data_IF_607444650645
#
_entry.id   IF_607444650645
#
_cell.length_a   1.000
_cell.length_b   1.000
_cell.length_c   1.000
_cell.angle_alpha   90.00
_cell.angle_beta   90.00
_cell.angle_gamma   90.00
#
_symmetry.space_group_name_H-M   'P 1'
#
loop_
_entity.id
_entity.type
_entity.pdbx_description
1 polymer ?
#
# COMPACT_ATOMS: atom_id res chain seq x y z
N UNK A 1 34.20 -31.89 -0.52
CA UNK A 1 32.79 -32.29 -1.70
C UNK A 1 32.59 -30.84 -1.79
N UNK A 2 31.98 -30.41 -3.22
CA UNK A 2 32.19 -29.23 -3.40
C UNK A 2 30.55 -29.02 -3.54
N UNK A 3 29.75 -27.93 -3.01
CA UNK A 3 28.88 -27.63 -2.75
C UNK A 3 28.03 -26.85 -4.79
N UNK A 4 27.74 -28.21 -5.32
CA UNK A 4 27.45 -27.64 -6.56
C UNK A 4 25.51 -28.67 -6.20
N UNK A 5 24.76 -27.92 -6.53
CA UNK A 5 23.86 -28.07 -7.04
C UNK A 5 22.25 -27.61 -6.71
N UNK A 6 22.08 -26.27 -7.02
CA UNK A 6 20.59 -25.63 -6.63
C UNK A 6 20.05 -25.38 -8.09
N UNK A 7 19.66 -26.18 -8.57
CA UNK A 7 19.47 -25.85 -10.06
C UNK A 7 18.35 -24.46 -9.77
N UNK A 8 18.62 -23.30 -10.76
CA UNK A 8 17.80 -22.01 -10.67
C UNK A 8 17.27 -22.83 -11.83
N UNK A 9 16.04 -22.88 -11.88
CA UNK A 9 15.00 -23.43 -13.14
C UNK A 9 15.13 -22.14 -14.32
N UNK A 10 14.84 -23.10 -15.31
CA UNK A 10 15.08 -22.13 -16.71
C UNK A 10 14.25 -20.96 -16.36
N UNK A 11 15.09 -19.48 -16.51
CA UNK A 11 14.19 -18.61 -17.07
C UNK A 11 13.59 -18.34 -18.45
N UNK A 12 12.39 -17.75 -18.32
CA UNK A 12 11.30 -17.97 -19.46
C UNK A 12 11.84 -16.92 -20.70
N UNK A 13 11.89 -17.71 -21.78
CA UNK A 13 12.60 -16.57 -23.05
C UNK A 13 11.51 -15.23 -23.45
N UNK A 14 11.25 -14.63 -22.93
CA UNK A 14 11.10 -13.44 -22.81
C UNK A 14 11.91 -11.75 -22.60
N UNK A 15 12.96 -12.22 -23.62
CA UNK A 15 14.23 -11.24 -23.86
C UNK A 15 13.69 -10.03 -23.53
N UNK A 16 14.82 -9.86 -22.39
CA UNK A 16 15.69 -8.98 -21.84
C UNK A 16 16.55 -8.59 -22.50
N UNK A 17 16.50 -7.90 -24.10
CA UNK A 17 17.82 -7.72 -24.74
C UNK A 17 18.44 -6.77 -23.71
N UNK A 18 19.58 -7.35 -22.77
CA UNK A 18 20.56 -5.78 -22.44
C UNK A 18 21.05 -5.23 -23.54
N UNK A 19 21.41 -3.87 -23.56
CA UNK A 19 21.92 -3.13 -24.21
C UNK A 19 23.23 -3.53 -24.62
N UNK A 20 24.13 -3.81 -25.51
CA UNK A 20 25.08 -4.08 -25.94
C UNK A 20 26.06 -3.83 -24.71
N UNK A 21 26.93 -4.52 -24.09
CA UNK A 21 28.05 -3.83 -23.48
C UNK A 21 28.88 -3.88 -24.05
N UNK A 22 29.01 -2.61 -24.73
CA UNK A 22 30.28 -2.23 -25.10
C UNK A 22 31.03 -1.17 -23.97
N UNK A 23 31.69 -1.68 -23.41
CA UNK A 23 32.61 -1.27 -22.40
C UNK A 23 32.96 -0.08 -21.83
N UNK A 24 31.46 0.65 -21.50
CA UNK A 24 31.38 1.84 -20.84
C UNK A 24 31.10 1.76 -19.14
N UNK A 25 31.96 1.46 -18.29
CA UNK A 25 31.61 1.51 -17.05
C UNK A 25 30.66 2.77 -17.04
N UNK A 26 29.37 2.48 -16.53
CA UNK A 26 28.76 3.75 -16.74
C UNK A 26 29.07 3.97 -15.16
N UNK A 27 29.36 5.30 -14.77
CA UNK A 27 29.85 5.90 -13.86
C UNK A 27 28.42 6.16 -13.46
N UNK A 28 27.67 5.44 -12.18
CA UNK A 28 27.13 6.11 -11.35
C UNK A 28 26.52 7.06 -10.68
N UNK A 29 25.80 7.71 -11.00
CA UNK A 29 25.50 9.29 -11.31
C UNK A 29 25.69 9.66 -9.88
N UNK A 30 26.79 10.99 -9.61
CA UNK A 30 27.02 11.09 -8.85
C UNK A 30 25.84 11.22 -7.80
N UNK A 31 25.36 10.71 -6.30
CA UNK A 31 24.51 10.93 -5.51
C UNK A 31 24.13 12.32 -5.68
N UNK A 32 23.20 12.48 -6.38
CA UNK A 32 21.80 13.95 -6.02
C UNK A 32 22.11 14.20 -5.11
N UNK A 33 22.39 15.40 -4.25
CA UNK A 33 21.94 16.38 -2.84
C UNK A 33 20.86 15.46 -2.74
N UNK A 34 20.42 14.91 -1.27
CA UNK A 34 19.20 13.89 -0.85
C UNK A 34 18.37 15.33 -0.51
N UNK A 35 17.24 15.53 -1.33
CA UNK A 35 16.08 16.70 -1.06
C UNK A 35 15.93 16.04 0.14
N UNK A 36 15.66 16.52 1.14
CA UNK A 36 15.40 16.39 2.70
C UNK A 36 13.90 16.93 2.34
N UNK A 37 13.10 16.73 1.72
CA UNK A 37 11.74 17.34 1.51
C UNK A 37 10.19 16.33 0.45
N UNK A 38 9.37 16.98 1.37
CA UNK A 38 8.63 16.03 0.46
C UNK A 38 8.09 17.34 -0.27
N UNK A 39 7.99 18.03 -0.19
CA UNK A 39 7.56 19.29 -0.81
C UNK A 39 8.12 19.01 -2.37
N UNK A 40 6.81 19.16 -3.19
CA UNK A 40 6.68 18.79 -5.07
C UNK A 40 6.67 17.67 -4.91
N UNK A 41 6.89 16.19 -4.00
CA UNK A 41 6.14 15.01 -4.18
C UNK A 41 4.61 14.98 -4.19
N UNK A 42 4.26 13.83 -4.79
CA UNK A 42 2.77 13.33 -5.15
C UNK A 42 3.08 12.30 -4.74
N UNK A 43 1.78 11.96 -3.88
CA UNK A 43 1.50 10.33 -3.32
C UNK A 43 -0.31 10.06 -3.81
N UNK A 44 -0.29 8.79 -4.33
CA UNK A 44 -1.45 8.24 -4.73
C UNK A 44 -2.22 7.66 -3.32
N UNK A 45 -2.96 7.47 -3.08
CA UNK A 45 -3.66 6.59 -1.99
C UNK A 45 -4.63 6.27 -2.25
N UNK A 46 -5.07 4.99 -1.93
CA UNK A 46 -6.13 4.30 -2.44
C UNK A 46 -7.09 4.22 -0.99
N UNK A 47 -8.40 4.66 -1.08
CA UNK A 47 -9.45 4.62 -0.20
C UNK A 47 -9.07 5.16 1.00
N UNK A 48 -8.60 6.80 0.59
CA UNK A 48 -8.10 7.64 1.65
C UNK A 48 -9.26 8.58 2.22
N UNK A 49 -10.44 8.49 2.22
CA UNK A 49 -11.43 9.20 2.50
C UNK A 49 -11.70 9.26 3.98
N UNK A 50 -11.58 7.64 4.65
CA UNK A 50 -11.63 7.33 5.84
C UNK A 50 -10.58 6.22 7.06
N UNK A 51 -10.43 6.06 7.81
CA UNK A 51 -10.18 5.65 8.56
C UNK A 51 -8.28 5.10 8.29
N UNK A 52 -7.55 4.33 8.30
CA UNK A 52 -5.86 4.54 8.02
C UNK A 52 -5.58 5.15 6.71
N UNK A 53 -6.94 5.36 5.91
CA UNK A 53 -6.42 6.13 4.39
C UNK A 53 -6.29 7.07 5.03
N UNK A 54 -7.22 7.58 5.21
CA UNK A 54 -7.22 9.19 6.07
C UNK A 54 -6.31 9.83 6.75
N UNK A 55 -5.59 8.62 7.74
CA UNK A 55 -4.24 9.08 8.17
C UNK A 55 -3.25 9.45 7.55
N UNK A 56 -3.29 8.20 6.68
CA UNK A 56 -2.18 8.29 5.61
C UNK A 56 -1.68 9.57 4.89
N UNK A 57 -3.21 9.99 4.25
CA UNK A 57 -3.02 11.24 3.76
C UNK A 57 -2.91 12.55 4.41
N UNK A 58 -2.92 12.30 5.87
CA UNK A 58 -3.41 13.75 6.36
C UNK A 58 -1.89 13.90 6.76
N UNK A 59 -0.67 12.86 6.87
CA UNK A 59 0.42 12.22 7.04
C UNK A 59 1.00 13.06 5.87
N UNK A 60 0.97 12.77 5.14
CA UNK A 60 1.66 13.03 3.77
C UNK A 60 1.17 14.30 3.51
N UNK A 61 0.09 15.05 4.07
CA UNK A 61 0.07 16.46 4.22
C UNK A 61 0.86 17.31 4.96
N UNK A 62 0.73 16.86 6.28
CA UNK A 62 1.67 17.31 7.00
C UNK A 62 3.26 17.77 7.15
N UNK A 63 3.48 16.29 5.94
CA UNK A 63 5.08 16.46 5.84
C UNK A 63 5.09 17.45 4.14
N UNK A 64 4.07 17.79 3.60
CA UNK A 64 4.22 19.08 2.15
C UNK A 64 4.16 18.58 0.98
N UNK A 65 3.66 16.90 1.29
CA UNK A 65 3.25 16.41 -0.05
C UNK A 65 2.22 16.82 -0.58
N UNK A 66 1.68 16.40 -2.26
CA UNK A 66 0.82 16.77 -2.97
C UNK A 66 0.31 15.38 -2.55
N UNK A 67 -1.04 15.56 -2.24
CA UNK A 67 -1.94 13.91 -1.85
C UNK A 67 -2.83 13.86 -3.66
N UNK A 68 -2.88 12.54 -3.85
CA UNK A 68 -4.20 12.14 -4.28
C UNK A 68 -4.77 11.21 -3.63
N UNK A 69 -5.91 10.76 -3.43
CA UNK A 69 -6.57 10.16 -3.20
C UNK A 69 -7.88 9.14 -3.76
N UNK A 70 -8.45 8.09 -3.80
CA UNK A 70 -9.99 7.61 -4.07
C UNK A 70 -10.48 6.91 -2.67
N UNK A 71 -11.83 7.15 -3.67
CA UNK A 71 -12.77 6.29 -2.90
C UNK A 71 -13.72 5.84 -3.61
N UNK A 72 -14.87 5.24 -2.59
CA UNK A 72 -16.18 4.61 -3.59
C UNK A 72 -16.96 4.50 -2.31
N UNK A 73 -18.18 4.56 -2.96
CA UNK A 73 -19.13 4.37 -1.51
C UNK A 73 -19.04 3.10 -1.51
N UNK A 74 -19.73 2.91 0.01
CA UNK A 74 -19.64 1.44 0.20
C UNK A 74 -21.31 1.55 0.67
N UNK A 75 -21.70 -0.05 0.64
CA UNK A 75 -23.41 -0.27 0.69
C UNK A 75 -23.84 0.02 2.58
N UNK A 76 -24.84 1.14 2.51
CA UNK A 76 -25.09 1.75 3.26
C UNK A 76 -23.79 2.59 3.98
N UNK A 77 -23.33 3.39 3.26
CA UNK A 77 -22.35 4.52 3.55
C UNK A 77 -21.99 5.21 2.77
N UNK A 78 -22.60 6.67 2.44
CA UNK A 78 -22.06 7.81 1.56
C UNK A 78 -20.47 8.25 2.31
N UNK A 79 -19.02 7.69 1.93
CA UNK A 79 -18.44 8.47 2.15
C UNK A 79 -17.62 9.79 1.80
N UNK A 80 -18.35 10.08 0.39
CA UNK A 80 -18.04 11.46 -0.17
C UNK A 80 -18.15 12.43 1.00
N UNK A 81 -19.27 12.89 1.94
CA UNK A 81 -18.47 13.68 3.10
C UNK A 81 -17.26 14.23 3.82
N UNK A 82 -16.99 12.72 3.82
CA UNK A 82 -15.65 12.27 4.45
C UNK A 82 -14.33 12.34 3.67
N UNK A 83 -14.56 12.66 2.15
CA UNK A 83 -13.87 12.79 1.36
C UNK A 83 -13.56 14.29 0.89
N UNK A 84 -14.63 15.16 0.96
CA UNK A 84 -14.70 16.34 1.16
C UNK A 84 -14.04 17.42 2.28
N UNK A 85 -14.32 16.39 3.14
CA UNK A 85 -13.56 16.91 4.79
C UNK A 85 -12.27 16.83 4.89
N UNK A 86 -11.68 15.61 4.01
CA UNK A 86 -10.31 15.61 4.07
C UNK A 86 -9.65 16.35 3.33
N UNK A 87 -10.32 16.39 1.78
CA UNK A 87 -9.80 17.23 0.63
C UNK A 87 -9.37 18.41 1.09
N UNK A 88 -10.81 19.05 2.17
CA UNK A 88 -10.43 20.32 2.51
C UNK A 88 -9.48 20.40 3.77
N UNK A 89 -9.47 19.70 4.42
CA UNK A 89 -7.94 20.01 5.57
C UNK A 89 -6.87 19.45 5.01
N UNK A 90 -6.78 18.75 3.63
CA UNK A 90 -5.22 18.75 3.02
C UNK A 90 -5.13 20.15 2.61
N UNK A 91 -6.31 20.79 1.75
CA UNK A 91 -5.75 22.02 1.58
C UNK A 91 -5.52 23.11 1.99
N UNK A 92 -6.02 23.24 3.38
CA UNK A 92 -5.69 24.03 4.47
C UNK A 92 -4.20 23.82 4.92
N UNK A 93 -3.48 22.82 4.67
CA UNK A 93 -2.21 22.41 4.75
C UNK A 93 -1.51 23.56 3.76
N UNK A 94 -1.92 23.79 2.45
CA UNK A 94 -1.02 24.13 1.30
C UNK A 94 -0.46 23.62 0.59
N UNK A 95 -1.08 22.41 0.58
CA UNK A 95 -0.92 21.10 -0.51
C UNK A 95 -1.65 21.03 -1.99
N UNK A 96 -1.40 20.18 -2.54
CA UNK A 96 -2.08 20.37 -3.60
C UNK A 96 -3.04 18.83 -3.49
N UNK A 97 -4.37 19.22 -3.93
CA UNK A 97 -5.39 17.78 -3.45
C UNK A 97 -5.57 17.37 -4.46
N UNK A 98 -6.06 16.42 -4.95
CA UNK A 98 -7.27 15.71 -6.15
C UNK A 98 -7.32 14.26 -5.50
N UNK A 99 -9.01 14.59 -4.90
CA UNK A 99 -9.77 13.31 -4.32
C UNK A 99 -11.36 12.97 -6.12
N UNK A 100 -11.03 11.52 -5.74
CA UNK A 100 -11.68 11.06 -7.07
C UNK A 100 -12.44 9.81 -6.29
N UNK A 101 -13.45 9.52 -7.18
CA UNK A 101 -14.80 8.34 -6.75
C UNK A 101 -13.02 7.14 -7.95
N UNK A 102 -13.02 6.36 -7.60
CA UNK A 102 -12.07 5.26 -8.72
C UNK A 102 -12.45 4.13 -7.63
N UNK A 103 -12.91 3.03 -8.49
CA UNK A 103 -13.09 1.46 -8.10
C UNK A 103 -11.97 0.96 -8.39
N UNK A 104 -10.86 0.73 -7.30
CA UNK A 104 -9.66 0.33 -7.84
C UNK A 104 -9.57 -1.40 -8.34
N UNK A 105 -10.91 -2.29 -8.52
CA UNK A 105 -11.54 -3.28 -9.07
C UNK A 105 -11.63 -2.59 -10.59
N UNK A 106 -11.79 -1.60 -11.08
CA UNK A 106 -11.66 -1.14 -12.73
C UNK A 106 -10.22 -0.90 -13.27
N UNK A 107 -9.83 -1.62 -13.48
CA UNK A 107 -8.43 -0.89 -14.20
C UNK A 107 -8.49 0.42 -14.89
N UNK A 108 -9.55 0.45 -15.98
CA UNK A 108 -9.77 1.78 -16.36
C UNK A 108 -9.83 3.13 -15.54
N UNK A 109 -10.91 2.75 -14.57
CA UNK A 109 -10.66 3.74 -13.72
C UNK A 109 -9.66 4.32 -12.75
N UNK A 110 -9.10 2.82 -12.51
CA UNK A 110 -7.01 2.90 -12.32
C UNK A 110 -6.82 3.54 -12.47
N UNK A 111 -6.47 3.21 -13.95
CA UNK A 111 -5.57 4.20 -15.03
C UNK A 111 -6.12 5.54 -15.73
N UNK A 112 -6.94 5.82 -15.32
CA UNK A 112 -7.68 7.29 -15.48
C UNK A 112 -7.23 8.53 -14.32
N UNK A 113 -7.98 7.85 -12.90
CA UNK A 113 -7.73 8.30 -11.80
C UNK A 113 -6.00 8.44 -11.43
N UNK A 114 -4.92 7.93 -11.65
CA UNK A 114 -3.57 7.56 -11.62
C UNK A 114 -2.93 9.09 -13.12
N UNK A 115 -3.46 8.70 -14.02
CA UNK A 115 -3.32 10.09 -14.98
C UNK A 115 -3.44 11.33 -14.86
N UNK A 116 -5.15 11.56 -14.41
CA UNK A 116 -5.62 12.91 -13.92
C UNK A 116 -4.84 13.29 -12.57
N UNK A 117 -4.27 12.46 -11.31
CA UNK A 117 -3.43 12.69 -10.42
C UNK A 117 -1.78 13.48 -11.12
N UNK A 118 -1.54 12.64 -12.35
CA UNK A 118 0.05 13.14 -12.26
C UNK A 118 -0.32 14.66 -12.68
N UNK A 119 -1.05 14.85 -13.75
CA UNK A 119 -1.42 15.95 -14.69
C UNK A 119 -1.63 16.99 -13.65
N UNK A 120 -2.81 16.94 -12.54
CA UNK A 120 -3.04 17.94 -11.69
C UNK A 120 -2.08 18.40 -10.67
N UNK A 121 -1.32 17.06 -10.29
CA UNK A 121 -0.12 17.64 -8.76
C UNK A 121 1.11 17.60 -9.76
N UNK A 122 1.31 17.64 -10.78
CA UNK A 122 2.68 17.88 -11.55
C UNK A 122 3.65 16.37 -11.28
N UNK A 123 2.92 15.44 -11.23
CA UNK A 123 3.62 13.56 -11.17
C UNK A 123 2.96 12.63 -10.22
N UNK A 124 3.55 11.26 -9.87
CA UNK A 124 3.18 10.45 -8.95
C UNK A 124 4.53 9.98 -8.30
N UNK A 125 4.81 9.51 -6.85
CA UNK A 125 6.07 9.60 -6.75
C UNK A 125 5.54 8.26 -5.77
N UNK A 126 4.63 8.94 -4.73
CA UNK A 126 4.32 7.37 -3.77
C UNK A 126 3.02 6.56 -3.99
N UNK A 127 2.94 5.47 -3.74
CA UNK A 127 1.84 4.73 -3.97
C UNK A 127 1.38 4.25 -2.90
N UNK A 128 0.63 4.63 -2.19
CA UNK A 128 -0.27 3.46 -1.12
C UNK A 128 -1.37 2.78 -1.19
N UNK A 129 -1.12 1.45 -1.57
CA UNK A 129 -2.26 0.51 -1.84
C UNK A 129 -2.45 0.21 -0.61
N UNK A 130 -3.75 0.99 -0.15
CA UNK A 130 -4.80 1.12 1.23
C UNK A 130 -5.96 0.86 1.24
N UNK A 131 -6.45 0.58 -0.09
CA UNK A 131 -8.38 0.21 -0.32
C UNK A 131 -8.42 -1.37 0.14
N UNK A 132 -9.24 -1.60 0.89
CA UNK A 132 -9.29 -3.39 1.04
C UNK A 132 -10.99 -3.61 2.33
N UNK A 133 -11.38 -4.29 1.81
CA UNK A 133 -12.73 -4.86 2.59
C UNK A 133 -12.58 -6.22 3.14
N UNK A 134 -13.04 -6.05 4.22
CA UNK A 134 -13.24 -7.38 4.75
C UNK A 134 -15.09 -8.28 4.56
N UNK A 135 -15.37 -9.08 4.40
CA UNK A 135 -16.56 -9.97 4.40
C UNK A 135 -16.63 -11.70 4.79
N UNK A 136 -16.57 -11.17 6.21
CA UNK A 136 -16.09 -12.54 6.98
C UNK A 136 -17.15 -13.51 7.11
N UNK A 137 -16.56 -14.45 7.19
CA UNK A 137 -17.67 -15.65 7.37
C UNK A 137 -17.16 -17.17 8.02
N UNK A 138 -17.63 -17.86 8.43
CA UNK A 138 -17.09 -19.53 8.52
C UNK A 138 -16.86 -19.78 6.99
N UNK A 139 -15.49 -20.30 6.81
CA UNK A 139 -14.65 -21.73 5.69
C UNK A 139 -16.28 -22.05 4.50
N UNK A 140 -16.73 -23.00 5.47
CA UNK A 140 -17.43 -23.45 4.91
C UNK A 140 -18.62 -23.18 4.23
N UNK A 141 -19.19 -21.78 5.23
CA UNK A 141 -20.50 -21.07 4.59
C UNK A 141 -20.01 -19.30 3.77
N UNK A 142 -18.39 -19.69 3.69
CA UNK A 142 -18.08 -18.50 2.68
C UNK A 142 -18.99 -18.41 1.43
N UNK A 143 -19.47 -17.63 1.20
CA UNK A 143 -19.54 -17.41 -0.42
C UNK A 143 -18.87 -17.43 -1.44
N UNK A 144 -19.30 -17.67 -2.92
CA UNK A 144 -18.01 -17.27 -3.89
C UNK A 144 -18.03 -15.97 -3.77
N UNK A 145 -19.18 -15.45 -4.12
CA UNK A 145 -19.04 -14.14 -4.38
C UNK A 145 -18.47 -13.53 -3.07
N UNK A 146 -18.70 -13.44 -1.74
CA UNK A 146 -17.72 -12.90 -0.67
C UNK A 146 -16.00 -13.07 -0.80
N UNK A 147 -16.29 -14.25 -1.43
CA UNK A 147 -14.69 -15.17 -1.61
C UNK A 147 -13.98 -13.71 -2.79
N UNK A 148 -14.77 -13.80 -4.14
CA UNK A 148 -14.21 -13.47 -4.99
C UNK A 148 -14.04 -11.41 -4.50
N UNK A 149 -15.38 -10.95 -3.77
CA UNK A 149 -15.18 -9.45 -3.54
C UNK A 149 -13.88 -8.97 -2.89
N UNK A 150 -13.80 -9.97 -1.75
CA UNK A 150 -12.57 -9.57 -1.37
C UNK A 150 -11.07 -9.65 -2.11
N UNK A 151 -11.21 -10.50 -2.82
CA UNK A 151 -9.63 -11.09 -3.55
C UNK A 151 -9.67 -10.17 -4.64
N UNK A 152 -10.67 -9.47 -5.32
CA UNK A 152 -10.80 -8.45 -6.20
C UNK A 152 -10.36 -6.76 -5.63
N UNK A 153 -11.34 -6.73 -4.52
CA UNK A 153 -10.69 -5.53 -4.05
C UNK A 153 -9.52 -5.32 -3.20
N UNK A 154 -8.96 -6.50 -2.93
CA UNK A 154 -7.72 -6.61 -1.58
C UNK A 154 -6.35 -6.28 -2.31
N UNK A 155 -6.55 -7.64 -3.72
CA UNK A 155 -5.30 -8.03 -4.23
C UNK A 155 -5.50 -7.25 -6.07
N UNK A 156 -6.79 -7.25 -6.46
CA UNK A 156 -6.92 -7.06 -7.96
C UNK A 156 -6.34 -5.85 -7.84
N UNK A 157 -7.65 -5.29 -7.21
CA UNK A 157 -6.93 -3.58 -6.89
C UNK A 157 -5.52 -3.15 -6.71
N UNK A 158 -4.87 -3.83 -5.95
CA UNK A 158 -3.54 -3.32 -5.44
C UNK A 158 -2.57 -3.50 -6.76
N UNK A 159 -2.74 -4.56 -7.60
CA UNK A 159 -2.44 -4.80 -8.47
C UNK A 159 -2.35 -3.49 -9.76
N UNK A 160 -4.02 -3.45 -10.09
CA UNK A 160 -4.48 -2.41 -10.73
C UNK A 160 -3.43 -1.23 -10.66
N UNK A 161 -3.19 -0.85 -9.39
CA UNK A 161 -2.82 0.22 -8.94
C UNK A 161 -1.10 0.37 -9.21
N UNK A 162 -0.55 -0.79 -8.76
CA UNK A 162 1.10 -1.29 -8.97
C UNK A 162 1.04 -0.79 -10.85
N UNK A 163 0.48 -1.39 -11.51
CA UNK A 163 0.65 -1.57 -12.85
C UNK A 163 0.45 -0.35 -13.63
N UNK A 164 -0.46 0.43 -13.08
CA UNK A 164 -0.94 2.11 -13.58
C UNK A 164 0.09 3.23 -13.24
N UNK A 165 1.00 3.04 -11.91
CA UNK A 165 2.19 3.88 -11.27
C UNK A 165 3.48 3.15 -12.05
N UNK A 166 3.87 2.06 -12.25
CA UNK A 166 4.90 1.13 -12.83
C UNK A 166 5.75 2.05 -14.21
N UNK A 167 5.01 2.29 -15.31
CA UNK A 167 5.81 3.34 -16.30
C UNK A 167 6.20 4.57 -16.07
N UNK A 168 5.34 4.90 -14.98
CA UNK A 168 6.14 6.37 -14.40
C UNK A 168 6.90 6.34 -13.84
N UNK A 169 7.53 5.46 -12.48
CA UNK A 169 8.25 5.16 -11.76
C UNK A 169 9.16 4.95 -12.43
N UNK A 170 9.19 3.89 -13.44
CA UNK A 170 10.13 3.03 -14.63
C UNK A 170 11.18 3.97 -15.13
N UNK A 171 10.07 5.34 -15.53
CA UNK A 171 10.77 5.92 -16.56
C UNK A 171 11.72 7.32 -15.93
N UNK A 172 10.91 7.52 -14.47
CA UNK A 172 11.44 8.65 -13.96
C UNK A 172 12.62 8.29 -12.84
N UNK A 173 12.85 6.82 -12.96
CA UNK A 173 13.83 5.83 -11.82
C UNK A 173 13.43 6.38 -10.70
N UNK A 174 12.81 6.24 -10.52
CA UNK A 174 12.06 6.72 -8.89
C UNK A 174 10.40 6.15 -8.17
N UNK A 175 10.56 5.63 -7.36
CA UNK A 175 9.06 5.22 -6.57
C UNK A 175 9.27 4.69 -5.30
N UNK A 176 8.19 4.70 -4.55
CA UNK A 176 7.94 3.91 -3.67
C UNK A 176 6.28 3.67 -3.54
N UNK A 177 6.46 2.54 -2.97
CA UNK A 177 4.86 1.58 -3.19
C UNK A 177 5.11 1.21 -2.11
N UNK A 178 4.13 1.48 -1.12
CA UNK A 178 3.74 0.40 -0.08
C UNK A 178 1.84 0.39 0.15
N UNK A 179 2.42 -1.14 0.43
CA UNK A 179 0.71 -2.32 0.26
C UNK A 179 0.42 -2.31 1.95
N UNK A 180 -0.64 -2.19 2.00
CA UNK A 180 -1.36 -2.00 3.25
C UNK A 180 -1.91 -4.01 2.94
N UNK A 181 -1.03 -4.26 4.28
CA UNK A 181 -1.62 -5.77 4.39
C UNK A 181 -2.31 -6.16 5.47
N UNK A 182 -1.81 -7.32 6.60
CA UNK A 182 -2.46 -7.11 7.72
C UNK A 182 -2.15 -8.47 8.68
N UNK A 183 -1.71 -8.10 10.22
CA UNK A 183 -1.37 -9.07 10.75
C UNK A 183 -1.91 -10.78 10.43
N UNK A 184 -3.17 -10.34 10.25
CA UNK A 184 -4.15 -11.53 9.75
C UNK A 184 -3.51 -12.50 8.62
N UNK A 185 -2.66 -12.23 7.81
CA UNK A 185 -1.67 -12.52 6.63
C UNK A 185 -0.47 -13.58 7.28
N UNK A 186 -0.52 -13.81 8.57
CA UNK A 186 0.43 -15.09 9.20
C UNK A 186 -0.29 -15.45 10.00
N UNK A 187 -1.12 -14.54 10.72
CA UNK A 187 -1.75 -15.32 11.94
C UNK A 187 -3.22 -14.86 12.09
N UNK A 188 -3.91 -15.56 10.94
CA UNK A 188 -5.58 -15.34 10.87
C UNK A 188 -6.25 -15.96 12.03
N UNK A 189 -7.22 -15.02 12.32
CA UNK A 189 -8.32 -15.18 13.53
C UNK A 189 -9.56 -16.39 12.45
N UNK A 190 -10.71 -16.76 13.62
CA UNK A 190 -11.42 -18.07 12.72
C UNK A 190 -12.38 -16.58 11.78
N UNK A 191 -12.73 -17.18 10.73
CA UNK A 191 -14.07 -16.87 9.92
C UNK A 191 -13.41 -15.69 8.76
N UNK A 192 -12.01 -15.61 8.38
CA UNK A 192 -11.26 -14.44 8.13
C UNK A 192 -10.35 -14.94 6.52
N UNK A 193 -11.15 -16.22 6.13
CA UNK A 193 -10.49 -17.36 5.36
C UNK A 193 -9.95 -16.39 3.95
N UNK A 194 -11.21 -15.74 3.41
CA UNK A 194 -10.55 -15.08 2.18
C UNK A 194 -9.99 -13.46 2.19
N UNK A 195 -10.10 -12.89 3.38
CA UNK A 195 -9.51 -11.87 3.82
C UNK A 195 -7.88 -12.06 4.27
N UNK A 196 -7.44 -13.25 5.29
CA UNK A 196 -6.49 -13.79 5.29
C UNK A 196 -5.50 -13.89 3.98
N UNK A 197 -6.54 -14.90 3.41
CA UNK A 197 -5.97 -15.19 1.71
C UNK A 197 -5.26 -14.12 0.92
N UNK A 198 -6.24 -13.04 1.26
CA UNK A 198 -5.79 -11.66 0.01
C UNK A 198 -4.56 -10.80 0.95
N UNK A 199 -4.87 -10.60 1.74
CA UNK A 199 -3.65 -10.03 2.90
C UNK A 199 -2.37 -11.41 3.14
N UNK A 200 -2.21 -11.85 2.51
CA UNK A 200 -1.06 -12.94 2.55
C UNK A 200 -0.77 -12.83 0.90
N UNK A 201 -1.28 -12.98 -0.19
CA UNK A 201 -1.60 -12.70 -1.57
C UNK A 201 -0.63 -10.95 -1.71
N UNK A 202 -0.88 -9.89 -1.16
CA UNK A 202 -0.19 -8.78 -0.84
C UNK A 202 1.31 -8.74 -0.78
N UNK A 203 1.37 -9.59 0.26
CA UNK A 203 2.97 -10.59 0.32
C UNK A 203 3.78 -10.75 -0.35
N UNK A 204 3.34 -11.33 -1.30
CA UNK A 204 3.93 -11.89 -2.78
C UNK A 204 3.91 -11.28 -3.95
N UNK A 205 2.80 -10.25 -4.26
CA UNK A 205 2.98 -8.98 -4.89
C UNK A 205 3.90 -8.18 -4.42
N UNK A 206 4.29 -7.82 -3.30
CA UNK A 206 5.41 -6.74 -2.78
C UNK A 206 6.50 -7.72 -3.25
N UNK A 207 7.03 -8.45 -2.72
CA UNK A 207 8.09 -9.35 -3.18
C UNK A 207 8.25 -9.38 -4.76
N UNK A 208 7.43 -9.55 -5.63
CA UNK A 208 7.47 -9.71 -7.14
C UNK A 208 7.32 -8.58 -8.03
N UNK A 209 7.15 -7.39 -7.24
CA UNK A 209 6.85 -6.06 -7.64
C UNK A 209 8.32 -5.70 -7.06
N UNK A 210 9.36 -5.69 -6.20
CA UNK A 210 10.80 -5.35 -5.87
C UNK A 210 11.35 -6.00 -6.56
N UNK A 211 11.41 -6.99 -6.73
CA UNK A 211 12.28 -7.73 -7.92
C UNK A 211 12.15 -6.92 -9.34
N UNK A 212 10.78 -6.84 -9.46
CA UNK A 212 10.37 -6.19 -11.06
C UNK A 212 11.19 -4.78 -10.94
N UNK A 213 10.90 -4.10 -10.09
CA UNK A 213 10.73 -2.32 -9.97
C UNK A 213 12.06 -1.97 -9.60
N UNK A 214 12.80 -2.94 -8.70
CA UNK A 214 13.75 -2.67 -8.29
C UNK A 214 15.08 -1.77 -9.34
N UNK A 215 15.16 -2.06 -10.32
CA UNK A 215 16.30 -2.29 -11.77
C UNK A 215 16.12 -0.76 -11.85
N UNK A 216 14.91 -0.12 -11.43
CA UNK A 216 14.24 1.47 -11.88
C UNK A 216 14.58 1.86 -10.51
N UNK A 217 15.50 1.47 -9.50
CA UNK A 217 15.36 2.59 -8.19
C UNK A 217 13.84 2.70 -7.62
N UNK A 218 12.91 1.60 -7.43
CA UNK A 218 11.51 1.81 -7.31
C UNK A 218 11.66 0.45 -5.94
N UNK A 219 11.46 1.22 -4.68
CA UNK A 219 11.22 0.78 -3.40
C UNK A 219 9.57 -0.38 -3.43
N UNK A 220 9.51 -1.23 -2.96
CA UNK A 220 8.35 -1.83 -2.89
C UNK A 220 7.97 -2.72 -1.72
N UNK A 221 7.19 -2.28 -0.30
CA UNK A 221 7.31 -2.87 0.95
C UNK A 221 5.68 -2.91 1.10
N UNK A 222 5.97 -3.79 2.29
CA UNK A 222 4.25 -3.62 2.82
C UNK A 222 4.42 -3.88 4.74
N UNK A 223 3.07 -3.08 4.59
CA UNK A 223 3.07 -2.96 6.20
C UNK A 223 1.78 -3.79 6.88
N UNK A 224 2.01 -4.66 7.51
CA UNK A 224 1.30 -5.88 8.47
C UNK A 224 0.36 -4.85 9.61
N UNK A 225 -0.39 -4.04 9.82
CA UNK A 225 -1.06 -3.80 10.87
C UNK A 225 -1.86 -5.01 11.60
N UNK A 226 -2.26 -4.32 13.11
CA UNK A 226 -2.44 -5.25 14.11
C UNK A 226 -4.09 -4.75 13.75
N UNK A 227 -4.98 -4.88 15.22
CA UNK A 227 -6.33 -3.67 15.60
C UNK A 227 -5.75 -2.37 15.15
N UNK A 228 -6.36 -1.78 14.88
CA UNK A 228 -6.23 -0.17 14.44
C UNK A 228 -7.72 0.33 14.88
N UNK A 229 -7.31 1.37 15.78
CA UNK A 229 -8.54 1.98 16.45
C UNK A 229 -9.10 3.30 14.93
N UNK A 230 -10.22 2.57 14.28
CA UNK A 230 -11.08 3.26 12.95
C UNK A 230 -12.62 2.82 13.08
N UNK A 231 -13.19 3.46 12.53
CA UNK A 231 -14.67 3.52 12.85
C UNK A 231 -14.99 2.16 12.53
N UNK A 232 -14.42 1.21 11.64
CA UNK A 232 -14.77 -0.10 11.61
C UNK A 232 -14.23 -0.89 13.13
N UNK A 233 -13.43 -0.50 13.60
CA UNK A 233 -13.05 -1.21 14.71
C UNK A 233 -14.50 -0.75 16.11
N UNK A 234 -14.68 0.19 15.88
CA UNK A 234 -15.79 0.73 16.75
C UNK A 234 -17.33 -0.24 16.30
N UNK A 235 -17.53 -1.00 15.23
CA UNK A 235 -18.50 -1.51 15.29
C UNK A 235 -18.69 -3.15 15.48
N UNK A 236 -17.24 -3.28 15.97
CA UNK A 236 -17.15 -5.06 16.49
C UNK A 236 -17.96 -4.68 18.23
N UNK A 237 -18.00 -5.69 18.55
CA UNK A 237 -18.10 -6.32 20.03
C UNK A 237 -17.27 -5.32 20.61
N UNK A 238 -17.41 -4.93 21.71
CA UNK A 238 -16.54 -4.53 22.63
C UNK A 238 -15.93 -6.09 23.43
N UNK A 239 -15.98 -6.93 23.37
CA UNK A 239 -15.23 -8.42 24.20
C UNK A 239 -14.06 -8.59 22.91
N UNK A 240 -14.33 -8.34 21.56
CA UNK A 240 -13.09 -8.58 20.36
C UNK A 240 -12.75 -7.39 20.98
N UNK A 241 -12.73 -6.08 21.03
CA UNK A 241 -12.04 -4.89 20.89
C UNK A 241 -10.97 -4.93 22.49
N UNK A 242 -11.81 -5.29 23.59
CA UNK A 242 -10.81 -5.75 24.78
C UNK A 242 -9.77 -6.90 24.67
N UNK A 243 -10.17 -8.10 24.13
CA UNK A 243 -9.43 -9.02 23.75
C UNK A 243 -8.11 -8.84 22.78
N UNK A 244 -8.46 -8.01 21.76
CA UNK A 244 -7.56 -7.08 21.11
C UNK A 244 -6.55 -6.83 21.56
N UNK A 245 -6.79 -5.87 22.79
CA UNK A 245 -6.10 -4.90 23.47
C UNK A 245 -5.17 -5.64 24.71
N UNK A 246 -5.44 -6.56 25.06
CA UNK A 246 -5.12 -8.05 25.90
C UNK A 246 -4.02 -8.62 24.87
N UNK A 247 -4.05 -8.70 24.27
CA UNK A 247 -3.53 -9.81 23.52
C UNK A 247 -2.41 -8.88 22.97
N UNK A 248 -2.67 -7.55 22.91
CA UNK A 248 -1.41 -7.15 22.69
C UNK A 248 -0.17 -6.62 23.32
N UNK A 249 1.30 -6.54 23.27
CA UNK A 249 2.70 -6.20 24.00
C UNK A 249 2.05 -5.20 24.90
N UNK A 250 1.98 -4.24 23.57
CA UNK A 250 1.75 -2.81 24.33
C UNK A 250 0.57 -2.53 25.03
N UNK A 251 -0.46 -3.32 25.29
CA UNK A 251 -1.51 -3.35 26.38
C UNK A 251 -2.62 -2.66 25.45
N UNK A 252 -2.86 -1.83 24.24
CA UNK A 252 -3.54 -0.67 23.18
C UNK A 252 -3.64 -1.23 21.91
N UNK A 253 -4.69 -0.98 21.40
CA UNK A 253 -4.26 -1.15 19.72
C UNK A 253 -3.73 0.17 19.64
N UNK A 254 -3.46 -0.04 17.90
CA UNK A 254 -3.11 1.24 17.34
C UNK A 254 -3.74 2.01 16.92
N UNK A 255 -3.40 3.15 17.22
CA UNK A 255 -4.18 4.70 16.28
C UNK A 255 -3.42 4.63 14.65
N UNK A 256 -4.58 5.03 13.82
CA UNK A 256 -4.11 5.27 12.28
C UNK A 256 -2.82 5.90 12.16
N UNK A 257 -2.51 6.70 13.09
CA UNK A 257 -1.14 7.11 13.24
C UNK A 257 -0.20 6.36 13.12
N UNK A 258 0.11 5.73 13.94
CA UNK A 258 1.16 4.88 14.51
C UNK A 258 1.37 3.94 12.85
N UNK A 259 0.41 3.61 12.29
CA UNK A 259 0.84 2.78 11.08
C UNK A 259 1.04 4.23 9.43
N UNK A 260 0.78 5.13 9.60
CA UNK A 260 1.00 6.23 8.54
C UNK A 260 2.17 7.20 9.01
N UNK A 261 2.86 6.62 10.42
CA UNK A 261 4.43 7.11 10.83
C UNK A 261 5.09 5.77 9.98
N UNK A 262 4.87 4.92 9.94
CA UNK A 262 5.54 3.88 9.21
C UNK A 262 5.07 3.35 7.86
N UNK A 263 4.54 3.75 7.07
CA UNK A 263 3.95 3.91 5.77
C UNK A 263 5.14 5.39 4.92
N UNK A 264 4.88 6.37 5.97
CA UNK A 264 5.61 7.42 5.56
C UNK A 264 7.54 7.88 5.62
N UNK A 265 7.83 6.76 6.58
CA UNK A 265 8.48 6.41 6.95
C UNK A 265 9.30 5.17 5.78
N UNK A 266 8.87 4.38 5.34
CA UNK A 266 8.91 3.50 3.82
C UNK A 266 8.81 4.12 2.61
N UNK A 267 8.30 5.36 2.95
CA UNK A 267 8.43 6.38 1.85
C UNK A 267 9.56 7.24 1.61
N UNK A 268 10.39 7.76 2.69
CA UNK A 268 10.96 8.29 2.67
C UNK A 268 12.66 7.54 2.24
N UNK A 269 13.65 8.59 2.09
CA UNK A 269 14.92 8.57 1.79
C UNK A 269 15.22 7.85 2.55
N UNK A 270 15.30 7.96 4.14
CA UNK A 270 15.86 7.18 4.86
C UNK A 270 15.30 5.54 4.79
N UNK A 271 14.48 5.40 4.18
CA UNK A 271 14.13 3.94 4.05
C UNK A 271 14.59 3.52 2.44
N UNK A 272 15.57 3.97 1.55
CA UNK A 272 16.01 3.90 0.23
C UNK A 272 16.10 2.90 0.05
N UNK A 273 17.31 1.70 1.07
CA UNK A 273 17.56 0.38 0.70
C UNK A 273 16.89 -0.41 1.38
N UNK A 274 15.67 -0.67 1.79
CA UNK A 274 14.78 -1.22 2.31
C UNK A 274 13.63 -1.63 1.09
N UNK A 275 13.50 -2.32 0.69
CA UNK A 275 12.68 -3.11 -0.42
C UNK A 275 12.25 -4.74 -0.36
N UNK A 276 11.14 -4.95 -0.44
CA UNK A 276 10.48 -6.37 -0.48
C UNK A 276 9.93 -6.96 0.79
N UNK A 277 10.13 -6.11 1.73
CA UNK A 277 10.19 -5.79 3.35
C UNK A 277 8.50 -5.86 3.27
N UNK A 278 8.11 -6.96 4.87
CA UNK A 278 7.03 -6.68 5.44
C UNK A 278 7.06 -6.00 6.89
N UNK A 279 7.12 -4.87 7.07
CA UNK A 279 7.00 -4.98 8.52
C UNK A 279 5.55 -4.82 9.45
N UNK A 280 5.87 -5.62 10.65
CA UNK A 280 4.70 -5.56 11.13
C UNK A 280 4.07 -4.22 12.30
N UNK A 281 3.30 -4.23 12.59
CA UNK A 281 2.78 -2.76 13.28
C UNK A 281 1.58 -3.23 14.06
N UNK A 282 2.03 -4.26 14.67
CA UNK A 282 0.63 -5.20 15.89
C UNK A 282 0.85 -4.87 17.05
N UNK A 283 1.78 -4.32 17.99
CA UNK A 283 2.09 -3.93 19.18
C UNK A 283 2.36 -5.28 19.87
N UNK A 284 2.80 -5.89 19.07
CA UNK A 284 3.25 -7.21 19.80
C UNK A 284 2.41 -9.01 19.24
N UNK A 285 1.21 -8.08 18.78
CA UNK A 285 0.19 -8.92 18.82
C UNK A 285 0.46 -10.42 18.40
N UNK A 286 1.49 -10.13 16.97
CA UNK A 286 1.58 -11.72 16.37
C UNK A 286 3.02 -12.31 17.18
N UNK A 287 3.08 -11.88 18.27
CA UNK A 287 4.88 -12.43 18.76
C UNK A 287 4.31 -13.43 19.84
N UNK A 288 2.57 -14.11 20.06
CA UNK A 288 2.09 -15.32 21.23
C UNK A 288 1.51 -16.16 19.81
#
# INVERSE_FOLDING_TARGET
MPLSSFGFGHRPSWEYEAPDAGGAVLEAPEPQPVRRGWKGKVAVVTGGATGLGRAVVMEFGKLGCNVAFCFVNLPGRDVVEQALLTETALAAMGVGVYAARCDVRDRNEVERFVADAKQRLGGVHFLVNNAGIANDGALWRLSEQAWNEVLDTNVTGAFNCIRAVAPVFRHQHYGKIVNVSAHQAKRPGFGVANYAASKAALLGLTRAAAVELGPANVNVNAVAPGFIRTERMAMLPSEVVERAQKSSVLGRVADPEDVAHVISFLCSESARHITGQTIVVDGGLSLE
#
